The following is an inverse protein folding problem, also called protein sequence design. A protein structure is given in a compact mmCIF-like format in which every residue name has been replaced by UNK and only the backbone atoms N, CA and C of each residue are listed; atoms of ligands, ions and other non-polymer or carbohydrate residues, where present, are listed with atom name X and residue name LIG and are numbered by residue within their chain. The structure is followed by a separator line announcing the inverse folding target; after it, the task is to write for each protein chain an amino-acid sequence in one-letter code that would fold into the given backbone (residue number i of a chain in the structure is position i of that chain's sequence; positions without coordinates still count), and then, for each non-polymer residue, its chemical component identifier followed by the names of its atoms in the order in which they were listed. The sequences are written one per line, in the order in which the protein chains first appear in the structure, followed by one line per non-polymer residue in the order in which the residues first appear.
data_IF_907250449340
#
_entry.id   IF_907250449340
#
_cell.length_a   1.000
_cell.length_b   1.000
_cell.length_c   1.000
_cell.angle_alpha   90.00
_cell.angle_beta   90.00
_cell.angle_gamma   90.00
#
_symmetry.space_group_name_H-M   'P 1'
#
loop_
_entity.id
_entity.type
_entity.pdbx_description
1 polymer ?
#
# COMPACT_ATOMS: atom_id res chain seq x y z
N UNK A 1 21.99 50.30 38.97
CA UNK A 1 21.04 50.39 37.53
C UNK A 1 20.09 49.52 38.23
N UNK A 2 19.24 49.51 36.47
CA UNK A 2 18.51 48.43 36.58
C UNK A 2 18.29 47.12 36.22
N UNK A 3 17.90 45.77 37.20
CA UNK A 3 17.89 44.84 36.45
C UNK A 3 17.61 44.39 34.52
N UNK A 4 18.57 43.40 33.79
CA UNK A 4 18.26 42.93 33.13
C UNK A 4 17.90 41.54 33.18
N UNK A 5 17.91 40.77 31.57
CA UNK A 5 17.81 39.09 31.40
C UNK A 5 18.44 38.71 30.48
N UNK A 6 18.52 37.19 31.07
CA UNK A 6 18.97 36.28 30.30
C UNK A 6 18.47 36.38 28.78
N UNK A 7 19.25 36.06 27.62
CA UNK A 7 18.80 36.44 26.26
C UNK A 7 18.18 35.48 25.97
N UNK A 8 17.67 34.13 26.39
CA UNK A 8 16.80 33.22 25.78
C UNK A 8 15.60 32.95 26.40
N UNK A 9 15.39 32.38 27.60
CA UNK A 9 14.34 32.51 28.27
C UNK A 9 14.15 33.38 29.29
N UNK A 10 14.77 34.45 29.48
CA UNK A 10 14.00 35.80 29.93
C UNK A 10 14.27 35.59 31.54
N UNK A 11 15.44 34.91 32.13
CA UNK A 11 15.58 34.99 33.36
C UNK A 11 15.60 36.35 33.85
N UNK A 12 15.42 36.73 34.97
CA UNK A 12 16.55 38.12 35.52
C UNK A 12 17.55 37.92 35.94
N UNK A 13 18.18 39.10 35.44
CA UNK A 13 19.93 39.17 36.16
C UNK A 13 19.42 40.65 36.98
N UNK A 14 20.42 40.37 38.43
CA UNK A 14 20.17 41.29 39.37
C UNK A 14 21.52 42.47 38.81
N UNK A 15 21.06 43.61 39.58
CA UNK A 15 21.52 44.92 38.83
C UNK A 15 23.06 45.32 40.05
N UNK A 16 23.83 45.49 39.90
CA UNK A 16 25.01 45.95 41.21
C UNK A 16 24.62 46.80 42.67
N UNK A 17 24.67 45.91 43.16
CA UNK A 17 23.99 46.87 44.43
C UNK A 17 22.80 46.61 44.96
N UNK A 18 21.74 45.77 44.08
CA UNK A 18 20.53 45.14 44.81
C UNK A 18 20.25 44.56 45.70
N UNK A 19 21.49 43.66 45.76
CA UNK A 19 21.91 42.75 46.89
C UNK A 19 23.91 42.98 47.50
N UNK A 20 23.38 43.00 48.77
CA UNK A 20 24.95 43.62 49.49
C UNK A 20 25.76 42.70 48.67
N UNK A 21 27.10 42.85 48.54
CA UNK A 21 28.02 42.70 47.75
C UNK A 21 28.17 41.95 46.60
N UNK A 22 29.44 41.00 46.58
CA UNK A 22 29.60 39.97 44.77
C UNK A 22 28.31 38.54 44.82
N UNK A 23 27.33 38.62 45.67
CA UNK A 23 26.19 38.08 45.74
C UNK A 23 25.86 37.88 44.34
N UNK A 24 24.89 39.14 43.83
CA UNK A 24 24.45 39.35 43.10
C UNK A 24 24.74 38.57 41.97
N UNK A 25 26.09 39.32 41.65
CA UNK A 25 27.37 39.27 40.43
C UNK A 25 27.21 37.55 40.11
N UNK A 26 27.82 36.71 41.53
CA UNK A 26 27.85 35.16 41.66
C UNK A 26 26.84 34.57 41.18
N UNK A 27 25.53 34.91 41.58
CA UNK A 27 24.13 34.30 41.28
C UNK A 27 23.83 34.52 39.29
N UNK A 28 24.24 35.45 39.36
CA UNK A 28 23.55 35.92 37.86
C UNK A 28 24.92 34.93 36.65
N UNK A 29 26.24 34.66 37.11
CA UNK A 29 27.36 34.16 36.54
C UNK A 29 26.88 32.92 36.60
N UNK A 30 26.63 32.34 37.90
CA UNK A 30 27.24 30.79 38.32
C UNK A 30 25.92 29.84 38.46
N UNK A 31 24.74 30.31 38.13
CA UNK A 31 23.49 29.85 37.82
C UNK A 31 21.95 30.30 37.41
N UNK A 32 22.45 31.84 37.13
CA UNK A 32 21.02 32.02 36.49
C UNK A 32 21.18 31.79 34.53
N UNK A 33 22.63 32.72 34.35
CA UNK A 33 22.83 32.27 32.94
C UNK A 33 23.04 30.74 32.58
N UNK A 34 23.59 30.13 33.59
CA UNK A 34 24.01 28.70 33.51
C UNK A 34 22.78 27.78 33.06
N UNK A 35 21.66 28.01 34.00
CA UNK A 35 20.35 27.89 33.49
C UNK A 35 19.72 27.79 32.34
N UNK A 36 20.11 29.23 31.92
CA UNK A 36 19.43 29.79 30.71
C UNK A 36 20.12 28.50 29.31
N UNK A 37 21.88 28.18 29.43
CA UNK A 37 22.70 27.39 28.81
C UNK A 37 21.89 26.28 29.00
N UNK A 38 21.55 25.73 30.11
CA UNK A 38 21.47 24.24 30.18
C UNK A 38 19.83 23.59 29.60
N UNK A 39 18.81 24.99 29.71
CA UNK A 39 17.37 24.99 29.07
C UNK A 39 17.52 24.85 27.27
N UNK A 40 18.14 26.05 26.65
CA UNK A 40 18.18 26.83 25.43
C UNK A 40 19.46 26.92 25.00
N UNK A 41 20.43 26.40 25.35
CA UNK A 41 21.73 27.19 24.29
C UNK A 41 22.02 26.16 23.08
N UNK A 42 22.17 26.46 22.16
CA UNK A 42 22.48 25.71 20.89
C UNK A 42 24.17 26.13 20.92
N UNK A 43 24.96 25.02 20.68
CA UNK A 43 26.18 25.17 20.86
C UNK A 43 26.98 23.95 19.38
N UNK A 44 27.67 24.71 18.64
CA UNK A 44 28.27 24.04 17.12
C UNK A 44 29.56 23.23 17.46
N UNK A 45 29.43 22.21 17.45
CA UNK A 45 30.99 22.23 17.70
C UNK A 45 32.11 21.06 16.55
N UNK A 46 32.87 21.03 16.05
CA UNK A 46 33.84 20.81 14.56
C UNK A 46 34.18 19.57 15.64
N UNK A 47 34.33 18.75 14.55
CA UNK A 47 34.89 17.30 14.53
C UNK A 47 36.31 17.15 13.79
N UNK A 48 36.21 17.89 13.15
CA UNK A 48 37.20 17.79 11.80
C UNK A 48 38.83 17.74 12.37
N UNK A 49 39.33 16.45 12.29
CA UNK A 49 41.03 16.16 12.47
C UNK A 49 40.78 15.59 13.70
N UNK A 50 40.06 15.62 14.51
CA UNK A 50 40.30 14.70 15.90
C UNK A 50 40.23 13.60 16.20
N UNK A 51 40.42 12.57 16.89
CA UNK A 51 40.77 11.09 17.11
C UNK A 51 39.64 10.87 17.67
N UNK A 52 39.16 12.01 18.66
CA UNK A 52 38.07 11.68 19.57
C UNK A 52 37.99 13.16 19.98
N UNK A 53 36.76 13.34 20.51
CA UNK A 53 36.19 14.96 20.51
C UNK A 53 35.75 14.73 22.79
N UNK A 54 36.29 15.41 23.21
CA UNK A 54 35.69 15.51 24.55
C UNK A 54 35.42 17.14 25.17
N UNK A 55 33.82 17.50 25.08
CA UNK A 55 33.22 18.71 24.95
C UNK A 55 33.76 18.95 26.63
N UNK A 56 33.75 20.66 26.51
CA UNK A 56 34.13 21.04 27.77
C UNK A 56 33.20 20.79 28.83
N UNK A 57 33.74 20.38 30.01
CA UNK A 57 32.60 20.32 31.34
C UNK A 57 33.21 20.80 32.28
N UNK A 58 32.62 22.22 32.60
CA UNK A 58 33.28 23.41 33.91
C UNK A 58 32.83 23.49 34.79
N UNK A 59 33.39 23.83 35.93
CA UNK A 59 32.27 23.98 37.32
C UNK A 59 31.62 25.09 37.35
N UNK A 60 30.56 25.44 37.25
CA UNK A 60 30.45 27.24 37.39
C UNK A 60 30.89 28.09 36.24
N UNK A 61 30.49 27.34 35.16
CA UNK A 61 31.66 28.11 34.14
C UNK A 61 30.47 27.78 33.02
N UNK A 62 30.42 28.76 32.02
CA UNK A 62 29.70 27.95 30.36
C UNK A 62 30.59 26.63 30.23
N UNK A 63 30.17 26.08 29.10
CA UNK A 63 31.16 24.99 28.89
C UNK A 63 29.58 23.96 27.60
N UNK A 64 30.22 23.23 26.91
CA UNK A 64 29.88 22.79 25.49
C UNK A 64 28.72 21.83 25.83
N UNK A 65 29.30 20.98 27.29
CA UNK A 65 28.48 20.05 28.05
C UNK A 65 27.11 20.08 28.13
N UNK A 66 27.02 21.68 28.99
CA UNK A 66 25.71 21.95 29.38
C UNK A 66 24.60 22.79 28.41
N UNK A 67 24.74 22.82 26.94
CA UNK A 67 23.82 23.19 26.06
C UNK A 67 23.49 22.35 25.73
N UNK A 68 21.50 22.64 25.72
CA UNK A 68 20.54 21.62 25.31
C UNK A 68 20.80 20.93 24.04
N UNK A 69 20.76 22.18 22.78
CA UNK A 69 21.86 21.24 21.65
C UNK A 69 22.32 21.61 21.19
N UNK A 70 23.71 20.38 20.71
CA UNK A 70 24.18 20.55 20.17
C UNK A 70 24.49 19.92 18.79
N UNK A 71 25.14 20.83 17.58
CA UNK A 71 25.29 20.40 16.41
C UNK A 71 26.81 20.46 16.19
N UNK A 72 26.74 18.65 15.37
CA UNK A 72 28.11 18.49 14.99
C UNK A 72 28.74 18.55 13.61
N UNK A 73 29.43 19.25 13.68
CA UNK A 73 30.22 19.78 11.97
C UNK A 73 31.14 19.20 11.65
N UNK A 74 32.12 19.27 10.52
CA UNK A 74 32.88 19.02 9.97
C UNK A 74 33.28 17.73 9.21
N UNK A 75 34.44 17.24 8.35
CA UNK A 75 34.54 15.91 8.03
C UNK A 75 35.01 14.69 8.98
N UNK A 76 34.62 13.92 8.92
CA UNK A 76 34.85 12.41 9.36
C UNK A 76 35.78 11.87 8.93
N UNK A 77 36.55 11.19 8.81
CA UNK A 77 37.21 10.40 7.34
C UNK A 77 37.58 9.29 8.47
N UNK A 78 37.82 9.07 9.47
CA UNK A 78 37.47 7.74 10.32
C UNK A 78 37.09 8.67 11.37
N UNK A 79 36.63 6.73 12.08
CA UNK A 79 35.74 6.94 13.24
C UNK A 79 35.63 7.84 14.14
N UNK A 80 35.15 8.66 14.89
CA UNK A 80 35.40 9.40 15.88
C UNK A 80 34.53 9.17 17.16
N UNK A 81 35.48 9.12 18.51
CA UNK A 81 34.03 9.53 19.69
C UNK A 81 34.09 10.78 20.29
N UNK A 82 32.37 11.05 20.11
CA UNK A 82 32.07 12.37 20.99
C UNK A 82 31.94 11.93 22.35
N UNK A 83 32.48 12.66 23.24
CA UNK A 83 32.77 12.22 24.84
C UNK A 83 32.12 13.29 25.61
N UNK A 84 30.99 12.92 25.97
CA UNK A 84 29.85 13.43 27.19
C UNK A 84 30.20 13.31 29.02
N UNK A 85 29.78 14.37 29.49
CA UNK A 85 30.11 13.66 31.07
C UNK A 85 29.19 12.78 31.50
N UNK A 86 29.63 11.84 31.85
CA UNK A 86 29.01 10.67 32.74
C UNK A 86 27.99 11.23 33.92
N UNK A 87 27.00 12.42 33.54
CA UNK A 87 25.70 12.44 33.82
C UNK A 87 24.50 11.99 33.36
N UNK A 88 23.49 12.23 34.06
CA UNK A 88 21.89 12.55 33.81
C UNK A 88 21.86 13.55 32.79
N UNK A 89 21.79 13.59 31.81
CA UNK A 89 20.87 14.95 30.83
C UNK A 89 21.07 14.47 29.72
N UNK A 90 19.68 15.40 29.40
CA UNK A 90 19.74 14.48 27.84
C UNK A 90 19.86 15.95 26.68
N UNK A 91 19.90 15.71 25.00
CA UNK A 91 20.94 16.39 24.50
C UNK A 91 19.55 16.16 23.12
N UNK A 92 19.38 17.44 22.33
CA UNK A 92 19.14 17.86 21.13
C UNK A 92 20.01 17.09 20.23
N UNK A 93 20.89 16.41 19.16
CA UNK A 93 21.99 16.39 18.61
C UNK A 93 21.57 16.43 17.16
N UNK A 94 22.11 17.19 16.45
CA UNK A 94 22.33 17.46 15.10
C UNK A 94 23.66 16.93 14.34
N UNK A 95 23.44 16.02 13.33
CA UNK A 95 24.50 16.20 12.55
C UNK A 95 24.47 16.72 11.18
N UNK A 96 25.57 17.22 11.24
CA UNK A 96 25.92 18.40 10.13
C UNK A 96 27.32 17.92 9.46
N UNK A 97 27.77 16.84 9.80
CA UNK A 97 29.42 16.11 9.46
C UNK A 97 28.79 15.88 8.50
N UNK A 98 29.90 15.87 7.20
CA UNK A 98 30.19 15.16 6.05
C UNK A 98 30.87 13.67 6.48
N UNK A 99 30.66 12.55 6.37
CA UNK A 99 31.25 11.22 6.02
C UNK A 99 31.58 10.68 4.68
N UNK A 100 33.26 10.36 5.23
CA UNK A 100 33.89 10.09 3.86
C UNK A 100 35.15 8.77 4.53
N UNK A 101 34.77 8.06 5.04
CA UNK A 101 34.47 6.56 5.63
C UNK A 101 34.77 6.24 7.54
N UNK A 102 34.11 7.03 7.81
CA UNK A 102 33.88 6.96 9.87
C UNK A 102 32.74 7.39 10.27
N UNK A 103 32.00 7.08 11.10
CA UNK A 103 31.05 7.64 11.88
C UNK A 103 31.79 8.22 13.32
N UNK A 104 30.44 8.76 13.88
CA UNK A 104 30.72 9.19 14.93
C UNK A 104 29.88 8.85 16.20
N UNK A 105 30.05 8.36 17.39
CA UNK A 105 29.64 7.95 18.41
C UNK A 105 29.76 8.83 19.55
N UNK A 106 28.58 9.23 19.96
CA UNK A 106 28.13 9.61 21.10
C UNK A 106 28.41 8.95 22.53
N UNK A 107 29.18 8.74 23.64
CA UNK A 107 29.63 8.09 24.42
C UNK A 107 29.70 8.97 25.46
N UNK A 108 29.99 8.40 26.93
CA UNK A 108 30.71 8.71 28.25
C UNK A 108 31.94 8.49 28.34
N UNK A 109 32.77 8.61 28.78
CA UNK A 109 34.37 8.40 28.89
C UNK A 109 34.16 6.82 29.14
N UNK A 110 34.96 5.92 28.50
CA UNK A 110 35.24 4.90 28.62
C UNK A 110 33.83 3.88 28.83
N UNK A 111 32.58 3.89 28.52
CA UNK A 111 31.56 3.57 28.31
C UNK A 111 31.32 3.01 26.46
N UNK A 112 29.93 2.24 26.13
CA UNK A 112 29.69 1.87 25.50
C UNK A 112 28.65 3.00 24.30
N UNK A 113 29.08 3.34 23.72
CA UNK A 113 28.22 4.87 23.00
C UNK A 113 26.91 4.25 22.15
N UNK A 114 26.34 5.49 21.60
CA UNK A 114 25.70 5.51 20.51
C UNK A 114 25.73 5.93 19.27
N UNK A 115 26.12 5.30 17.48
CA UNK A 115 26.28 5.67 16.81
C UNK A 115 25.34 6.86 16.47
N UNK A 116 25.58 8.05 16.23
CA UNK A 116 24.71 8.85 15.39
C UNK A 116 24.60 8.89 13.94
N UNK A 117 23.22 8.65 13.26
CA UNK A 117 22.81 8.47 12.19
C UNK A 117 23.07 9.46 11.49
N UNK A 118 23.68 9.58 10.31
CA UNK A 118 24.25 10.27 9.26
C UNK A 118 23.06 11.32 9.10
N UNK A 119 23.02 12.84 8.99
CA UNK A 119 22.28 13.71 8.64
C UNK A 119 21.08 13.98 9.86
N UNK A 120 21.45 13.28 10.70
CA UNK A 120 20.34 13.20 11.36
C UNK A 120 19.74 13.82 12.36
N UNK A 121 18.40 14.30 13.25
CA UNK A 121 18.64 15.27 14.12
C UNK A 121 17.49 14.18 15.26
N UNK A 122 18.11 14.36 16.30
CA UNK A 122 17.44 13.52 16.75
C UNK A 122 17.60 13.59 18.44
N UNK A 123 17.09 13.01 19.57
CA UNK A 123 16.99 13.28 21.12
C UNK A 123 17.50 11.94 21.86
N UNK A 124 19.01 12.20 22.32
CA UNK A 124 19.52 11.47 23.03
C UNK A 124 19.59 11.89 24.66
N UNK A 125 20.04 10.84 25.39
CA UNK A 125 19.79 11.29 26.76
C UNK A 125 21.26 10.02 27.41
N UNK A 126 21.67 10.57 28.61
CA UNK A 126 22.65 9.83 29.21
C UNK A 126 21.96 9.69 30.30
N UNK A 127 22.43 8.44 30.75
CA UNK A 127 21.56 7.71 32.44
C UNK A 127 22.65 7.83 33.66
N UNK A 128 23.85 8.68 32.66
CA UNK A 128 24.94 8.80 33.68
C UNK A 128 26.77 7.53 33.46
N UNK A 129 25.61 6.76 32.39
CA UNK A 129 26.98 5.60 31.99
C UNK A 129 26.63 5.35 30.66
N UNK A 130 25.31 5.18 30.07
CA UNK A 130 25.26 4.64 28.87
C UNK A 130 24.20 5.66 28.03
N UNK A 131 24.47 5.72 26.59
CA UNK A 131 23.46 6.63 25.68
C UNK A 131 22.89 6.06 25.12
N UNK A 132 20.94 6.44 25.43
CA UNK A 132 19.93 6.24 24.83
C UNK A 132 19.42 7.23 24.44
N UNK A 133 18.30 6.60 23.11
CA UNK A 133 17.80 7.39 22.54
C UNK A 133 16.12 6.89 22.92
N UNK A 134 15.09 8.09 21.96
CA UNK A 134 13.93 7.54 21.74
C UNK A 134 14.03 6.44 20.42
N UNK A 135 12.98 5.60 21.08
CA UNK A 135 12.64 3.81 20.31
C UNK A 135 11.62 3.46 19.91
N UNK A 136 11.04 2.70 18.96
CA UNK A 136 9.75 2.69 18.43
C UNK A 136 8.82 1.94 19.13
N UNK A 137 9.29 1.48 20.65
CA UNK A 137 8.07 1.10 21.34
C UNK A 137 7.14 2.25 21.86
N UNK A 138 8.34 3.32 22.18
CA UNK A 138 7.97 4.48 23.47
C UNK A 138 7.26 5.47 22.17
N UNK A 139 7.63 5.17 21.07
CA UNK A 139 6.77 6.08 19.81
C UNK A 139 5.76 5.36 19.17
N UNK A 140 5.31 4.70 19.85
CA UNK A 140 4.30 3.75 19.54
C UNK A 140 4.27 3.22 17.88
N UNK A 141 4.92 3.59 17.16
CA UNK A 141 5.44 3.30 15.86
C UNK A 141 5.33 1.58 15.23
N UNK A 142 5.45 0.75 16.11
CA UNK A 142 4.94 -0.67 15.86
C UNK A 142 5.98 -1.19 14.55
N UNK A 143 5.81 -2.20 14.19
CA UNK A 143 6.55 -2.38 12.56
C UNK A 143 6.75 -1.22 11.72
N UNK A 144 5.97 -0.03 11.88
CA UNK A 144 6.35 0.61 10.76
C UNK A 144 7.50 1.31 11.18
N UNK A 145 8.44 1.30 12.14
CA UNK A 145 9.49 1.59 12.29
C UNK A 145 10.83 1.24 11.28
N UNK A 146 10.43 -0.10 11.16
CA UNK A 146 11.43 -0.72 10.15
C UNK A 146 11.06 -1.23 8.93
N UNK A 147 9.90 -0.51 8.43
CA UNK A 147 8.68 -1.09 6.97
C UNK A 147 9.85 -0.23 6.02
N UNK A 148 10.71 -0.95 5.06
CA UNK A 148 11.07 -0.07 4.20
C UNK A 148 10.48 -0.78 2.67
N UNK A 149 9.50 0.18 2.66
CA UNK A 149 8.67 -0.27 1.35
C UNK A 149 9.39 -0.40 0.14
N UNK A 150 10.93 -0.40 -0.03
CA UNK A 150 11.63 -0.18 -0.73
C UNK A 150 12.66 -1.15 -0.92
N UNK A 151 12.24 -2.34 0.35
CA UNK A 151 13.52 -2.96 0.51
C UNK A 151 13.25 -4.15 -0.64
N UNK A 152 14.45 -3.93 -1.55
CA UNK A 152 14.66 -4.74 -2.80
C UNK A 152 15.66 -5.66 -2.58
N UNK A 153 16.25 -6.01 -1.49
CA UNK A 153 17.40 -7.22 -0.72
C UNK A 153 17.26 -8.40 -1.03
N UNK A 154 17.84 -9.03 -1.53
CA UNK A 154 17.83 -10.17 -2.13
C UNK A 154 17.66 -11.27 -0.83
N UNK A 155 16.74 -11.76 -0.27
CA UNK A 155 16.60 -13.00 0.68
C UNK A 155 16.89 -14.30 0.60
N UNK A 156 16.96 -14.40 -0.69
CA UNK A 156 17.56 -15.85 -1.29
C UNK A 156 17.84 -15.66 -2.78
N UNK A 157 18.67 -16.64 -2.79
CA UNK A 157 19.32 -16.49 -4.43
C UNK A 157 18.91 -18.46 -4.62
N UNK A 158 18.89 -19.09 -5.87
CA UNK A 158 18.66 -20.38 -5.68
C UNK A 158 18.79 -20.54 -7.57
N UNK A 159 19.45 -21.46 -8.33
CA UNK A 159 19.76 -21.88 -9.50
C UNK A 159 18.16 -22.59 -9.81
N UNK A 160 18.04 -22.47 -10.93
CA UNK A 160 17.22 -23.91 -11.47
C UNK A 160 17.71 -25.10 -11.89
N UNK A 161 17.41 -26.13 -11.10
CA UNK A 161 17.63 -27.58 -11.69
C UNK A 161 17.18 -28.01 -12.33
N UNK A 162 17.40 -28.12 -13.92
CA UNK A 162 17.21 -28.63 -14.55
C UNK A 162 16.23 -27.99 -15.50
N UNK A 163 15.62 -27.70 -17.14
CA UNK A 163 14.72 -26.73 -17.90
C UNK A 163 13.57 -26.81 -17.23
N UNK A 164 12.40 -25.61 -17.17
CA UNK A 164 11.47 -25.51 -16.72
C UNK A 164 10.64 -25.52 -18.15
N UNK A 165 9.52 -26.29 -18.13
CA UNK A 165 8.66 -26.05 -19.56
C UNK A 165 6.81 -25.83 -19.13
N UNK A 166 6.68 -24.27 -19.20
CA UNK A 166 5.41 -24.02 -19.17
C UNK A 166 4.75 -24.75 -17.64
N UNK A 167 5.50 -24.96 -16.52
CA UNK A 167 5.35 -25.21 -15.45
C UNK A 167 5.30 -24.93 -14.14
N UNK A 168 4.38 -24.50 -13.54
CA UNK A 168 4.42 -24.08 -12.04
C UNK A 168 5.45 -24.71 -10.97
N UNK A 169 5.65 -25.98 -10.85
CA UNK A 169 6.78 -26.29 -10.20
C UNK A 169 8.31 -26.21 -11.03
N UNK A 170 8.85 -25.63 -10.14
CA UNK A 170 10.10 -25.40 -10.29
C UNK A 170 11.30 -25.94 -9.23
N UNK A 171 11.93 -26.91 -9.64
CA UNK A 171 13.27 -27.09 -9.11
C UNK A 171 13.93 -26.65 -9.00
N UNK A 172 14.83 -26.50 -7.56
CA UNK A 172 16.21 -25.46 -7.23
C UNK A 172 17.30 -26.40 -6.34
N UNK A 173 18.10 -25.30 -6.75
CA UNK A 173 19.13 -25.56 -5.73
C UNK A 173 19.73 -24.47 -5.65
N UNK A 174 21.08 -24.46 -4.47
CA UNK A 174 22.05 -24.08 -4.14
C UNK A 174 20.99 -22.67 -3.26
N UNK A 175 20.05 -23.03 -2.77
CA UNK A 175 19.18 -21.86 -1.74
C UNK A 175 20.04 -21.15 -1.14
N UNK A 176 20.67 -19.65 -1.26
CA UNK A 176 21.32 -19.32 -0.29
C UNK A 176 20.80 -17.72 0.23
N UNK A 177 21.50 -17.12 0.66
CA UNK A 177 21.37 -15.47 0.82
C UNK A 177 22.74 -14.66 -0.19
N UNK A 178 22.37 -13.47 -0.52
CA UNK A 178 23.18 -13.23 -1.50
C UNK A 178 24.67 -12.92 -0.49
N UNK A 179 24.85 -13.73 0.53
CA UNK A 179 26.51 -13.84 1.10
C UNK A 179 26.65 -14.96 1.62
N UNK A 180 25.56 -16.25 0.80
CA UNK A 180 26.31 -17.50 0.99
C UNK A 180 25.40 -18.40 2.01
N UNK A 181 24.98 -18.13 2.70
CA UNK A 181 24.60 -18.79 3.98
C UNK A 181 23.26 -19.23 3.64
N UNK A 182 23.11 -20.81 3.65
CA UNK A 182 21.51 -21.38 3.50
C UNK A 182 20.13 -20.78 3.44
N UNK A 183 19.28 -21.01 3.02
CA UNK A 183 18.04 -20.25 3.61
C UNK A 183 16.78 -21.26 3.01
N UNK A 184 15.84 -21.17 3.88
CA UNK A 184 14.09 -21.98 3.86
C UNK A 184 13.70 -20.71 3.12
N UNK A 185 13.43 -20.56 1.57
CA UNK A 185 12.37 -19.93 0.96
C UNK A 185 11.04 -20.46 1.61
N UNK A 186 10.28 -19.19 1.49
CA UNK A 186 9.11 -19.14 2.21
C UNK A 186 7.85 -18.57 1.34
N UNK A 187 6.68 -18.87 1.51
CA UNK A 187 5.75 -18.56 0.55
C UNK A 187 5.35 -16.93 0.56
N UNK A 188 4.79 -16.73 -0.45
CA UNK A 188 4.70 -15.53 -0.55
C UNK A 188 5.51 -14.25 -0.94
N UNK A 189 7.37 -15.16 -1.13
CA UNK A 189 8.29 -14.08 -1.84
C UNK A 189 7.99 -13.93 -3.46
N UNK A 190 8.54 -12.73 -3.80
CA UNK A 190 8.27 -12.09 -4.98
C UNK A 190 9.88 -13.06 -5.62
N UNK A 191 9.44 -13.71 -6.34
CA UNK A 191 10.54 -14.57 -7.76
C UNK A 191 11.02 -13.87 -8.90
N UNK A 192 12.17 -13.37 -8.83
CA UNK A 192 12.91 -12.33 -10.01
C UNK A 192 13.89 -13.00 -10.50
N UNK A 193 14.13 -13.10 -12.16
CA UNK A 193 15.20 -13.42 -12.53
C UNK A 193 14.99 -13.54 -14.22
N UNK A 194 16.00 -13.54 -15.08
CA UNK A 194 16.28 -14.06 -16.27
C UNK A 194 14.78 -14.56 -17.08
N UNK A 195 13.93 -14.01 -17.64
CA UNK A 195 12.69 -14.74 -18.34
C UNK A 195 11.52 -15.04 -17.36
N UNK A 196 11.90 -14.72 -16.06
CA UNK A 196 10.71 -15.14 -15.07
C UNK A 196 9.68 -14.11 -15.24
N UNK A 197 8.52 -14.21 -15.62
CA UNK A 197 7.09 -13.71 -15.35
C UNK A 197 7.18 -12.59 -14.90
N UNK A 198 6.47 -11.17 -15.24
CA UNK A 198 6.17 -10.16 -14.50
C UNK A 198 5.18 -11.00 -12.74
N UNK A 199 5.75 -10.04 -11.81
CA UNK A 199 4.44 -10.87 -10.59
C UNK A 199 4.77 -12.15 -10.15
N UNK A 200 5.69 -12.59 -10.83
CA UNK A 200 5.60 -14.14 -10.12
C UNK A 200 6.07 -14.12 -8.49
N UNK A 201 5.43 -14.92 -7.58
CA UNK A 201 5.13 -15.36 -6.50
C UNK A 201 5.66 -16.76 -5.96
N UNK A 202 6.41 -17.58 -4.96
CA UNK A 202 6.17 -18.81 -4.33
C UNK A 202 4.71 -18.98 -3.58
N UNK A 203 4.20 -19.98 -4.44
CA UNK A 203 2.56 -20.57 -3.30
C UNK A 203 2.94 -20.99 -2.26
N UNK A 204 4.21 -22.34 -2.25
CA UNK A 204 4.49 -23.47 -1.60
C UNK A 204 5.74 -23.71 -1.34
N UNK A 205 6.65 -24.16 -0.76
CA UNK A 205 7.80 -25.08 -0.86
C UNK A 205 7.24 -26.55 -0.67
N UNK A 206 7.55 -27.24 -1.50
CA UNK A 206 7.00 -28.73 -1.63
C UNK A 206 8.14 -29.53 -1.19
N UNK A 207 9.18 -28.66 -1.12
CA UNK A 207 10.52 -29.69 -0.64
C UNK A 207 11.84 -29.03 -0.51
N UNK A 208 12.89 -29.58 0.25
CA UNK A 208 14.27 -28.54 0.54
C UNK A 208 14.26 -28.27 -1.49
N UNK A 209 14.58 -28.85 -2.17
CA UNK A 209 14.93 -28.33 -3.45
C UNK A 209 13.19 -28.31 -4.56
N UNK A 210 12.46 -28.03 -4.75
CA UNK A 210 11.04 -27.91 -4.75
C UNK A 210 10.32 -26.65 -4.02
N UNK A 211 10.19 -25.44 -5.18
CA UNK A 211 9.11 -24.47 -5.27
C UNK A 211 7.81 -24.78 -6.05
N UNK A 212 6.72 -24.34 -5.59
CA UNK A 212 6.00 -23.94 -6.30
C UNK A 212 5.24 -22.38 -6.49
N UNK A 213 5.43 -21.79 -7.88
CA UNK A 213 5.07 -20.60 -8.28
C UNK A 213 3.51 -20.37 -9.08
N UNK A 214 3.34 -19.43 -8.62
CA UNK A 214 1.51 -18.50 -8.82
C UNK A 214 1.26 -18.85 -10.40
N UNK A 215 2.42 -18.82 -11.58
CA UNK A 215 2.23 -18.80 -13.24
C UNK A 215 3.39 -19.38 -13.90
N UNK A 216 2.73 -20.27 -14.52
CA UNK A 216 3.58 -21.10 -15.25
C UNK A 216 4.70 -20.76 -15.91
N UNK A 217 6.33 -21.07 -15.39
CA UNK A 217 7.46 -20.51 -16.39
C UNK A 217 8.13 -21.22 -17.29
N UNK A 218 8.39 -20.58 -17.78
CA UNK A 218 9.43 -21.37 -18.77
C UNK A 218 11.17 -21.08 -18.55
N UNK A 219 11.81 -21.45 -17.97
CA UNK A 219 13.29 -21.14 -17.54
C UNK A 219 14.02 -22.39 -18.19
N UNK A 220 15.39 -22.02 -19.07
CA UNK A 220 16.72 -22.62 -18.87
C UNK A 220 17.35 -22.99 -17.51
N UNK A 221 18.02 -24.66 -17.64
CA UNK A 221 18.55 -24.72 -16.91
C UNK A 221 19.71 -23.78 -16.42
N UNK A 222 20.09 -23.98 -15.15
CA UNK A 222 21.48 -22.45 -14.26
C UNK A 222 20.54 -21.15 -14.02
N UNK A 223 19.24 -20.68 -14.55
CA UNK A 223 18.86 -19.95 -14.39
C UNK A 223 18.69 -19.22 -13.17
N UNK A 224 19.51 -18.30 -12.72
CA UNK A 224 19.29 -17.71 -11.00
C UNK A 224 18.41 -16.73 -10.66
N UNK A 225 17.50 -17.24 -9.92
CA UNK A 225 16.48 -16.79 -9.42
C UNK A 225 16.62 -15.83 -7.88
N UNK A 226 16.04 -14.82 -8.14
CA UNK A 226 16.60 -14.27 -6.46
C UNK A 226 15.30 -14.09 -5.99
N UNK A 227 15.08 -13.97 -4.93
CA UNK A 227 13.95 -13.80 -3.86
C UNK A 227 13.94 -12.82 -3.13
N UNK A 228 13.06 -11.98 -2.87
CA UNK A 228 12.85 -11.09 -1.99
C UNK A 228 11.34 -11.12 -1.30
N UNK A 229 11.27 -10.60 0.36
CA UNK A 229 9.75 -10.66 0.90
C UNK A 229 9.05 -10.57 -0.38
N UNK A 230 8.02 -10.64 0.20
CA UNK A 230 6.52 -10.06 -0.53
C UNK A 230 6.01 -8.43 -0.18
N UNK A 231 5.99 -8.11 -1.03
CA UNK A 231 5.09 -6.64 -0.98
C UNK A 231 3.58 -7.04 -0.54
N UNK A 232 3.56 -7.67 0.54
CA UNK A 232 1.75 -7.91 0.54
C UNK A 232 1.23 -6.44 0.54
N UNK A 233 -0.35 -6.53 0.24
CA UNK A 233 -1.38 -5.48 0.73
C UNK A 233 -1.38 -5.80 2.05
N UNK A 234 -1.00 -6.73 3.11
CA UNK A 234 -0.95 -6.60 4.17
C UNK A 234 -0.33 -5.85 5.44
N UNK A 235 1.15 -5.48 4.03
CA UNK A 235 2.62 -5.48 4.72
C UNK A 235 2.70 -3.88 4.34
N UNK A 236 1.69 -3.16 3.97
CA UNK A 236 1.18 -1.55 4.06
C UNK A 236 1.00 -1.62 5.74
N UNK A 237 1.75 -0.50 6.30
CA UNK A 237 1.79 -0.16 7.82
C UNK A 237 0.25 -0.22 7.67
N UNK A 238 -0.50 -0.50 8.95
CA UNK A 238 -1.92 -1.00 9.57
C UNK A 238 -1.96 0.73 9.93
N UNK A 239 -1.88 2.09 9.43
CA UNK A 239 -2.57 3.19 8.64
C UNK A 239 -3.33 3.37 7.95
N UNK A 240 -3.71 2.25 7.14
CA UNK A 240 -4.91 2.24 6.66
C UNK A 240 -5.76 0.77 6.19
N UNK A 241 -6.01 -0.12 6.86
CA UNK A 241 -6.75 -0.73 7.11
C UNK A 241 -8.34 -0.34 6.72
N UNK A 242 -8.41 0.42 7.26
CA UNK A 242 -10.31 1.23 7.45
C UNK A 242 -9.80 2.61 6.00
N UNK A 243 -8.61 2.60 5.68
CA UNK A 243 -8.69 4.09 4.81
C UNK A 243 -7.46 3.77 3.57
N UNK A 244 -7.57 2.32 3.04
CA UNK A 244 -7.19 2.13 1.45
C UNK A 244 -8.41 2.14 0.59
N UNK A 245 -8.68 4.02 0.25
CA UNK A 245 -9.46 4.57 -0.64
C UNK A 245 -9.36 4.19 -1.93
N UNK A 246 -7.95 3.83 -2.37
CA UNK A 246 -7.89 2.87 -3.56
C UNK A 246 -7.57 1.68 -3.81
N UNK A 247 -8.81 1.23 -4.28
CA UNK A 247 -8.63 0.19 -5.12
C UNK A 247 -7.32 -0.34 -6.49
N UNK A 248 -6.47 -1.07 -5.88
CA UNK A 248 -5.61 -1.25 -6.49
C UNK A 248 -5.90 -1.36 -8.49
N UNK A 249 -6.11 -0.55 -9.37
CA UNK A 249 -6.77 -0.56 -10.49
C UNK A 249 -5.70 -0.28 -11.34
N UNK A 250 -4.95 -0.94 -12.33
CA UNK A 250 -4.01 -0.77 -13.27
C UNK A 250 -4.67 -0.59 -14.21
N UNK A 251 -4.21 -0.09 -16.05
CA UNK A 251 -4.75 0.00 -17.30
C UNK A 251 -5.95 -0.55 -17.52
N UNK A 252 -5.82 -1.77 -17.12
CA UNK A 252 -6.69 -3.20 -17.10
C UNK A 252 -6.97 -3.66 -16.12
N UNK A 253 -7.89 -3.95 -15.16
CA UNK A 253 -8.43 -4.55 -14.39
C UNK A 253 -10.12 -4.99 -14.09
N UNK A 254 -9.75 -6.13 -13.54
CA UNK A 254 -11.96 -6.67 -12.86
C UNK A 254 -11.94 -6.47 -11.38
N UNK A 255 -12.93 -5.53 -11.29
CA UNK A 255 -13.08 -5.20 -9.89
C UNK A 255 -14.27 -6.61 -9.81
N UNK A 256 -13.79 -7.43 -8.65
CA UNK A 256 -14.64 -8.80 -8.05
C UNK A 256 -15.47 -8.84 -7.22
N UNK A 257 -16.59 -8.79 -6.73
CA UNK A 257 -17.32 -8.90 -5.65
C UNK A 257 -18.40 -7.51 -5.51
N UNK A 258 -19.52 -7.91 -4.83
CA UNK A 258 -20.13 -6.34 -4.90
C UNK A 258 -19.49 -5.51 -4.08
N UNK A 259 -19.62 -4.07 -4.65
CA UNK A 259 -19.25 -2.77 -4.41
C UNK A 259 -20.34 -1.74 -4.19
N UNK A 260 -20.37 -1.16 -2.99
CA UNK A 260 -21.34 0.27 -3.05
C UNK A 260 -20.59 1.40 -3.39
N UNK A 261 -20.80 2.19 -3.72
CA UNK A 261 -20.75 3.30 -4.11
C UNK A 261 -21.60 4.29 -3.48
N UNK A 262 -21.12 5.01 -2.51
CA UNK A 262 -21.82 6.28 -1.57
C UNK A 262 -21.99 8.01 -1.66
N UNK A 263 -21.58 7.51 -3.48
CA UNK A 263 -21.44 8.93 -4.16
C UNK A 263 -21.62 8.68 -5.66
N UNK A 264 -21.42 10.31 -6.53
CA UNK A 264 -21.69 9.80 -7.86
C UNK A 264 -20.51 8.82 -8.71
N UNK A 265 -20.91 7.71 -9.09
CA UNK A 265 -20.16 6.78 -10.10
C UNK A 265 -20.07 7.40 -11.56
N UNK A 266 -18.44 7.84 -11.67
CA UNK A 266 -18.62 8.45 -13.14
C UNK A 266 -17.72 7.55 -14.13
N UNK A 267 -18.22 6.89 -15.18
CA UNK A 267 -17.50 6.65 -16.52
C UNK A 267 -17.20 7.16 -17.05
N UNK A 268 -15.49 7.15 -17.81
CA UNK A 268 -15.22 7.91 -18.73
C UNK A 268 -15.14 7.65 -20.31
N UNK A 269 -16.13 6.69 -20.29
CA UNK A 269 -16.05 5.45 -21.38
C UNK A 269 -17.91 4.43 -21.24
N UNK A 270 -18.10 4.57 -22.47
CA UNK A 270 -19.47 3.70 -22.57
C UNK A 270 -19.15 2.53 -21.92
N UNK A 271 -20.10 2.33 -21.00
CA UNK A 271 -20.27 0.73 -19.93
C UNK A 271 -21.18 0.04 -20.59
N UNK A 272 -20.79 -0.93 -21.75
CA UNK A 272 -21.12 -1.70 -22.59
C UNK A 272 -21.96 -2.48 -22.02
N UNK A 273 -22.63 -3.32 -22.07
CA UNK A 273 -23.56 -4.34 -21.47
C UNK A 273 -23.22 -5.51 -23.20
N UNK A 274 -22.34 -6.70 -22.64
CA UNK A 274 -22.59 -7.16 -23.98
C UNK A 274 -23.41 -8.30 -23.63
N UNK A 275 -24.26 -8.51 -24.89
CA UNK A 275 -25.75 -9.27 -25.33
C UNK A 275 -25.33 -10.76 -25.14
N UNK A 276 -26.25 -11.27 -24.46
CA UNK A 276 -26.14 -12.92 -24.61
C UNK A 276 -27.02 -13.55 -25.72
N UNK A 277 -26.91 -14.60 -26.12
CA UNK A 277 -27.48 -15.17 -27.36
C UNK A 277 -28.27 -16.64 -26.59
N UNK A 278 -29.81 -15.89 -27.11
CA UNK A 278 -30.24 -17.28 -26.77
C UNK A 278 -30.63 -18.13 -28.15
N UNK A 279 -30.39 -19.04 -28.35
CA UNK A 279 -30.80 -19.69 -29.73
C UNK A 279 -31.85 -20.87 -29.36
N UNK A 280 -33.03 -20.69 -29.89
CA UNK A 280 -33.86 -21.63 -29.97
C UNK A 280 -33.14 -22.86 -30.44
N UNK A 281 -33.71 -24.07 -30.59
CA UNK A 281 -33.61 -25.24 -31.50
C UNK A 281 -35.20 -25.74 -32.10
N UNK A 282 -35.31 -26.22 -33.36
CA UNK A 282 -36.26 -26.19 -33.73
C UNK A 282 -37.66 -27.62 -33.02
N UNK A 283 -37.48 -27.62 -31.94
CA UNK A 283 -38.06 -28.52 -31.14
C UNK A 283 -38.31 -28.02 -29.66
N UNK A 284 -37.68 -26.57 -29.42
CA UNK A 284 -38.28 -25.86 -28.53
C UNK A 284 -38.96 -24.43 -28.85
N UNK A 285 -40.02 -24.38 -27.73
CA UNK A 285 -40.95 -23.44 -27.87
C UNK A 285 -41.18 -22.67 -26.61
N UNK A 286 -40.34 -22.65 -25.98
CA UNK A 286 -39.95 -21.63 -24.82
C UNK A 286 -38.74 -21.11 -24.70
N UNK A 287 -38.88 -19.75 -24.57
CA UNK A 287 -37.42 -18.87 -24.40
C UNK A 287 -37.31 -18.81 -22.65
N UNK A 288 -36.40 -19.54 -22.74
CA UNK A 288 -35.26 -19.10 -20.85
C UNK A 288 -34.41 -18.46 -21.09
N UNK A 289 -34.73 -17.35 -20.11
CA UNK A 289 -33.45 -16.50 -19.81
C UNK A 289 -33.46 -16.31 -18.45
N UNK A 290 -31.75 -16.39 -18.30
CA UNK A 290 -31.44 -16.04 -16.59
C UNK A 290 -30.93 -14.37 -16.36
N UNK A 291 -31.47 -13.66 -15.63
CA UNK A 291 -31.50 -12.21 -15.67
C UNK A 291 -30.10 -12.15 -14.77
N UNK A 292 -29.60 -12.89 -14.30
CA UNK A 292 -28.36 -13.08 -13.73
C UNK A 292 -27.27 -12.82 -14.54
N UNK A 293 -27.82 -13.17 -15.91
CA UNK A 293 -26.68 -13.21 -16.85
C UNK A 293 -26.00 -11.75 -17.44
N UNK A 294 -27.26 -11.16 -18.15
CA UNK A 294 -26.88 -10.13 -18.64
C UNK A 294 -28.33 -9.42 -18.47
N UNK A 295 -28.68 -8.05 -19.06
CA UNK A 295 -29.36 -7.12 -19.25
C UNK A 295 -29.98 -7.00 -20.18
N UNK A 296 -29.27 -7.68 -21.51
CA UNK A 296 -29.13 -7.47 -22.76
C UNK A 296 -29.28 -8.84 -23.59
N UNK A 297 -30.68 -9.26 -24.03
CA UNK A 297 -30.26 -10.57 -24.82
C UNK A 297 -30.89 -11.02 -26.18
N UNK A 298 -30.31 -11.76 -26.66
CA UNK A 298 -30.44 -11.62 -28.42
C UNK A 298 -31.40 -13.33 -28.57
N UNK A 299 -32.68 -13.21 -29.21
CA UNK A 299 -33.47 -14.67 -29.26
C UNK A 299 -33.54 -14.74 -30.31
N UNK A 300 -33.11 -15.88 -31.10
CA UNK A 300 -33.47 -16.53 -32.63
C UNK A 300 -34.30 -16.88 -32.52
N UNK A 301 -35.42 -16.76 -32.84
CA UNK A 301 -36.70 -17.51 -33.33
C UNK A 301 -36.91 -18.56 -34.10
N UNK A 302 -37.31 -19.90 -34.15
CA UNK A 302 -36.50 -20.95 -35.02
C UNK A 302 -38.02 -21.47 -35.45
N UNK A 303 -38.02 -22.16 -37.24
CA UNK A 303 -39.53 -23.00 -37.19
C UNK A 303 -41.02 -22.00 -37.14
N UNK A 304 -41.64 -21.93 -38.04
CA UNK A 304 -43.37 -21.15 -38.18
C UNK A 304 -43.80 -22.08 -36.93
N UNK A 305 -43.67 -21.78 -35.70
CA UNK A 305 -44.65 -22.22 -34.65
C UNK A 305 -44.52 -20.89 -33.27
N UNK A 306 -45.68 -21.93 -32.40
CA UNK A 306 -45.89 -20.82 -31.38
C UNK A 306 -45.00 -21.41 -29.99
N UNK A 307 -44.43 -20.19 -29.84
CA UNK A 307 -43.14 -19.93 -29.02
C UNK A 307 -43.84 -19.05 -27.55
N UNK A 308 -43.51 -19.41 -26.41
CA UNK A 308 -43.76 -18.79 -25.15
C UNK A 308 -42.61 -18.08 -24.23
N UNK A 309 -42.78 -17.02 -24.14
CA UNK A 309 -41.57 -16.18 -23.59
C UNK A 309 -41.62 -17.00 -21.86
N UNK A 310 -40.78 -17.39 -21.45
CA UNK A 310 -41.02 -18.04 -19.88
C UNK A 310 -40.77 -17.16 -19.00
N UNK A 311 -41.02 -16.81 -17.45
CA UNK A 311 -40.79 -16.13 -17.14
C UNK A 311 -39.29 -16.33 -16.55
N UNK A 312 -38.48 -15.27 -16.66
CA UNK A 312 -37.01 -15.26 -16.17
C UNK A 312 -36.41 -15.53 -14.84
N UNK A 313 -35.25 -16.26 -14.70
CA UNK A 313 -34.91 -17.08 -13.72
C UNK A 313 -33.78 -15.69 -13.17
N UNK A 314 -33.71 -15.87 -11.97
CA UNK A 314 -33.07 -14.74 -10.92
C UNK A 314 -33.55 -12.52 -11.70
N UNK A 315 -34.69 -13.06 -11.71
CA UNK A 315 -35.39 -11.53 -12.09
C UNK A 315 -35.45 -10.58 -10.36
N UNK A 316 -34.70 -9.54 -10.26
CA UNK A 316 -34.63 -8.86 -9.27
C UNK A 316 -35.13 -7.75 -9.22
N UNK A 317 -35.77 -7.20 -8.34
CA UNK A 317 -36.35 -5.35 -8.05
C UNK A 317 -35.57 -4.51 -8.58
N UNK A 318 -35.76 -3.86 -9.62
CA UNK A 318 -35.18 -2.61 -10.06
C UNK A 318 -34.60 -3.12 -11.37
N UNK A 319 -34.47 -3.86 -11.79
CA UNK A 319 -33.49 -4.46 -12.75
C UNK A 319 -34.39 -4.24 -14.29
N UNK A 320 -33.35 -3.62 -15.12
CA UNK A 320 -34.20 -3.22 -16.55
C UNK A 320 -33.45 -3.62 -17.62
N UNK A 321 -33.64 -3.62 -19.08
CA UNK A 321 -33.33 -4.25 -19.72
C UNK A 321 -34.01 -4.95 -21.37
N UNK A 322 -33.50 -5.33 -22.40
CA UNK A 322 -33.85 -4.98 -23.47
C UNK A 322 -33.33 -6.95 -24.03
N UNK A 323 -34.59 -7.39 -24.69
CA UNK A 323 -34.24 -8.72 -25.04
C UNK A 323 -34.72 -8.14 -26.62
N UNK A 324 -34.21 -8.65 -27.87
CA UNK A 324 -33.88 -8.72 -29.36
C UNK A 324 -34.75 -9.93 -30.01
N UNK A 325 -35.90 -10.21 -30.57
CA UNK A 325 -36.99 -11.39 -30.99
C UNK A 325 -36.80 -11.32 -31.94
N UNK A 326 -35.78 -12.29 -32.86
CA UNK A 326 -35.60 -12.09 -34.18
C UNK A 326 -36.47 -13.28 -34.98
N UNK A 327 -37.13 -13.00 -35.99
CA UNK A 327 -37.80 -14.23 -36.95
C UNK A 327 -36.33 -14.79 -37.69
N UNK A 328 -36.46 -16.43 -38.03
CA UNK A 328 -35.35 -16.96 -38.79
C UNK A 328 -35.99 -15.84 -40.18
N UNK A 329 -35.32 -16.92 -41.54
CA UNK A 329 -35.30 -17.08 -42.65
C UNK A 329 -36.79 -17.21 -43.09
N UNK A 330 -37.72 -17.95 -42.22
CA UNK A 330 -39.11 -18.51 -43.29
C UNK A 330 -39.90 -17.31 -42.28
N UNK A 331 -40.17 -16.81 -41.06
CA UNK A 331 -40.82 -15.87 -40.71
C UNK A 331 -41.86 -16.94 -40.01
N UNK A 332 -43.10 -16.51 -39.58
CA UNK A 332 -44.20 -17.19 -39.03
C UNK A 332 -44.09 -17.89 -37.56
N UNK A 333 -42.95 -17.22 -36.58
CA UNK A 333 -42.94 -17.50 -35.42
C UNK A 333 -44.19 -16.65 -34.18
N UNK A 334 -45.17 -17.63 -33.36
CA UNK A 334 -45.93 -16.54 -32.75
C UNK A 334 -45.40 -16.61 -30.77
N UNK A 335 -45.23 -15.39 -30.47
CA UNK A 335 -45.14 -15.44 -29.44
C UNK A 335 -46.53 -15.42 -28.73
N UNK A 336 -46.40 -15.99 -27.25
CA UNK A 336 -46.94 -15.80 -26.30
C UNK A 336 -46.06 -15.62 -24.75
N UNK A 337 -46.57 -15.28 -23.79
CA UNK A 337 -46.20 -14.46 -22.72
C UNK A 337 -46.21 -15.32 -21.58
N UNK A 338 -45.78 -15.72 -20.83
CA UNK A 338 -45.49 -16.22 -19.10
C UNK A 338 -46.77 -15.24 -18.39
N UNK A 339 -47.55 -15.32 -17.33
CA UNK A 339 -48.29 -14.25 -17.13
C UNK A 339 -47.24 -13.18 -16.08
N UNK A 340 -45.67 -13.55 -15.91
CA UNK A 340 -44.86 -12.22 -14.69
C UNK A 340 -44.80 -11.20 -15.85
N UNK A 341 -45.22 -11.12 -17.10
CA UNK A 341 -45.03 -10.41 -18.20
C UNK A 341 -46.31 -9.64 -18.24
N UNK A 342 -46.16 -7.92 -17.68
CA UNK A 342 -47.60 -6.81 -17.85
C UNK A 342 -46.98 -6.08 -18.67
N UNK A 343 -48.32 -6.35 -19.64
CA UNK A 343 -48.03 -5.29 -20.85
C UNK A 343 -49.11 -4.02 -20.21
N UNK A 344 -49.05 -3.32 -21.38
CA UNK A 344 -50.16 -1.70 -21.36
C UNK A 344 -51.31 -2.72 -21.71
N UNK A 345 -52.45 -1.80 -20.74
CA UNK A 345 -53.53 -2.25 -21.09
C UNK A 345 -54.61 -4.02 -20.79
N UNK A 346 -53.25 -4.65 -20.20
CA UNK A 346 -53.20 -6.37 -19.97
C UNK A 346 -53.41 -6.77 -21.08
N UNK A 347 -52.98 -6.50 -22.28
CA UNK A 347 -53.52 -7.38 -23.16
C UNK A 347 -51.34 -7.72 -23.65
N UNK A 348 -51.20 -8.59 -24.02
CA UNK A 348 -50.50 -9.26 -24.33
C UNK A 348 -49.83 -9.23 -25.91
N UNK A 349 -49.16 -8.41 -26.26
CA UNK A 349 -48.86 -8.26 -28.13
C UNK A 349 -48.85 -9.20 -28.66
N UNK A 350 -49.11 -9.04 -30.02
CA UNK A 350 -48.42 -9.97 -30.77
C UNK A 350 -47.51 -10.10 -31.04
N UNK A 351 -45.99 -10.48 -31.58
CA UNK A 351 -45.00 -10.18 -32.26
C UNK A 351 -45.04 -10.00 -33.67
N UNK A 352 -43.79 -9.44 -34.51
CA UNK A 352 -44.11 -9.54 -36.07
C UNK A 352 -43.70 -10.46 -36.79
N UNK A 353 -44.80 -11.45 -37.37
CA UNK A 353 -44.04 -12.67 -38.29
C UNK A 353 -43.32 -12.57 -39.25
N UNK A 354 -43.18 -11.92 -40.07
CA UNK A 354 -41.87 -11.84 -41.64
C UNK A 354 -41.21 -11.75 -41.32
N UNK A 355 -40.67 -12.81 -42.02
CA UNK A 355 -39.17 -13.13 -42.09
C UNK A 355 -37.91 -12.89 -42.07
N UNK A 356 -37.06 -12.88 -41.01
CA UNK A 356 -36.27 -11.86 -40.62
C UNK A 356 -36.42 -10.90 -39.51
N UNK A 357 -37.57 -10.56 -39.69
CA UNK A 357 -37.86 -9.35 -38.43
C UNK A 357 -37.33 -9.29 -37.27
N UNK A 358 -37.02 -7.99 -36.62
CA UNK A 358 -36.18 -8.41 -35.55
C UNK A 358 -37.26 -7.05 -34.45
N UNK A 359 -37.55 -7.83 -33.95
CA UNK A 359 -38.49 -6.89 -32.73
C UNK A 359 -37.44 -6.75 -31.53
N UNK A 360 -37.88 -5.50 -30.52
CA UNK A 360 -37.54 -5.65 -29.43
C UNK A 360 -38.63 -5.51 -28.12
N UNK A 361 -38.07 -6.30 -27.32
CA UNK A 361 -39.32 -6.31 -25.75
C UNK A 361 -38.07 -5.58 -24.93
N UNK A 362 -38.38 -4.46 -24.40
CA UNK A 362 -38.13 -4.03 -23.28
C UNK A 362 -38.56 -4.04 -21.82
N UNK A 363 -37.97 -4.01 -20.92
CA UNK A 363 -38.51 -4.50 -19.95
C UNK A 363 -37.88 -3.66 -18.07
N UNK A 364 -39.01 -3.82 -17.51
CA UNK A 364 -38.54 -3.52 -16.13
C UNK A 364 -39.10 -4.18 -15.19
N UNK A 365 -38.07 -4.60 -13.71
CA UNK A 365 -38.81 -5.43 -13.25
C UNK A 365 -39.16 -4.76 -11.98
N UNK A 366 -40.04 -5.17 -11.42
CA UNK A 366 -41.08 -4.57 -10.28
C UNK A 366 -41.01 -5.52 -9.09
N UNK A 367 -40.83 -6.70 -9.36
CA UNK A 367 -40.53 -7.47 -8.22
C UNK A 367 -40.23 -9.42 -8.79
N UNK A 368 -39.81 -10.13 -8.48
CA UNK A 368 -39.49 -11.59 -8.87
C UNK A 368 -40.45 -12.24 -9.77
N UNK A 369 -41.57 -11.81 -9.40
CA UNK A 369 -43.15 -12.54 -10.04
C UNK A 369 -43.95 -11.57 -11.03
N UNK A 370 -43.42 -10.02 -11.22
CA UNK A 370 -44.05 -8.98 -11.86
C UNK A 370 -42.75 -8.27 -12.78
N UNK A 371 -43.15 -8.26 -14.02
CA UNK A 371 -41.88 -7.72 -15.06
C UNK A 371 -43.27 -6.70 -15.91
N UNK A 372 -42.98 -5.65 -16.07
CA UNK A 372 -43.52 -4.65 -16.58
C UNK A 372 -42.67 -4.15 -18.16
N UNK A 373 -42.98 -4.79 -19.36
CA UNK A 373 -42.91 -5.09 -20.04
C UNK A 373 -43.35 -4.42 -21.39
N UNK A 374 -43.51 -4.00 -23.01
CA UNK A 374 -43.45 -3.28 -23.84
C UNK A 374 -42.68 -3.67 -25.30
N UNK A 375 -43.39 -4.25 -26.12
CA UNK A 375 -42.71 -4.93 -27.78
C UNK A 375 -43.11 -3.66 -28.46
N UNK A 376 -41.42 -3.32 -29.18
CA UNK A 376 -41.53 -2.23 -29.94
C UNK A 376 -40.78 -2.83 -31.14
N UNK A 377 -41.99 -2.64 -32.59
CA UNK A 377 -41.51 -4.03 -33.54
C UNK A 377 -41.21 -3.21 -34.61
N UNK A 378 -40.48 -4.44 -35.51
CA UNK A 378 -40.03 -3.73 -37.07
C UNK A 378 -38.86 -3.30 -37.14
N UNK A 379 -38.09 -2.96 -36.18
CA UNK A 379 -36.51 -2.70 -36.28
C UNK A 379 -36.00 -3.45 -37.51
N UNK A 380 -35.92 -2.74 -38.71
CA UNK A 380 -35.61 -2.60 -39.95
C UNK A 380 -33.90 -3.35 -39.87
N UNK A 381 -33.74 -3.78 -41.53
CA UNK A 381 -32.21 -4.30 -41.22
C UNK A 381 -31.61 -3.27 -41.91
N UNK A 382 -30.27 -2.89 -41.56
CA UNK A 382 -29.49 -2.04 -42.75
C UNK A 382 -29.06 -3.52 -43.10
#
# INVERSE_FOLDING_TARGET
MSSTYTSRIKLELQADGENANTWGQRLNNNVIQLVDDAVAAYTTVSLAGDASYTLTNNNGATDEARSAILEFKGEITTSINVIIPSQSKFYIVRDKTTRNGGDYVLQTAGNAGYTIPVSSRGIYFCDGVNIHTLNAGGLGLGTAASFDVTDTSIVGKADVNGAVSAATAITIDNTSTGGGAAVSIQAGWTVHGTSVEASTHVVTRDSATQITVNTAQTLADDTVLTFKYPVSATEIPDVSAADARYVRVSTADTIRGAKIYTSIATFNAPVATPATTVALSAAQSVVSISFATRNTFVVSLVSAQGCSVAAPSNATAGQSGSIYLIQDGTGGSVLTYDPVWRFPNASAPSNTITASAVDLLVYNVRSATTIDAVLLKGFGRT
#
